data_IF_166238177993
#
_entry.id   IF_166238177993
#
_cell.length_a   1.000
_cell.length_b   1.000
_cell.length_c   1.000
_cell.angle_alpha   90.00
_cell.angle_beta   90.00
_cell.angle_gamma   90.00
#
_symmetry.space_group_name_H-M   'P 1'
#
loop_
_entity.id
_entity.type
_entity.pdbx_description
1 polymer ?
#
# COMPACT_ATOMS: atom_id res chain seq x y z
N UNK A 1 36.37 44.46 46.33
CA UNK A 1 35.70 44.97 45.16
C UNK A 1 35.02 44.28 44.27
N UNK A 2 33.95 44.35 44.50
CA UNK A 2 32.69 43.73 43.60
C UNK A 2 32.43 44.02 41.94
N UNK A 3 32.84 43.25 41.08
CA UNK A 3 32.78 43.53 39.83
C UNK A 3 31.95 42.17 39.01
N UNK A 4 30.82 42.69 39.30
CA UNK A 4 29.76 41.81 38.24
C UNK A 4 29.59 42.07 37.22
N UNK A 5 29.80 41.04 36.60
CA UNK A 5 29.67 40.75 35.21
C UNK A 5 28.44 39.88 35.09
N UNK A 6 27.21 40.75 34.64
CA UNK A 6 26.11 40.04 33.67
C UNK A 6 26.76 39.86 32.15
N UNK A 7 26.36 39.02 32.05
CA UNK A 7 26.30 38.06 30.22
C UNK A 7 25.23 37.27 30.32
N UNK A 8 24.18 37.56 30.04
CA UNK A 8 23.42 37.81 28.31
C UNK A 8 23.52 36.10 27.78
N UNK A 9 22.12 35.54 28.25
CA UNK A 9 21.13 34.66 27.21
C UNK A 9 21.98 34.08 26.42
N UNK A 10 21.98 32.79 26.35
CA UNK A 10 22.09 31.70 25.62
C UNK A 10 20.94 30.43 26.47
N UNK A 11 19.67 30.74 26.10
CA UNK A 11 18.10 30.16 25.90
C UNK A 11 18.51 29.31 24.61
N UNK A 12 19.16 28.31 24.90
CA UNK A 12 19.22 27.34 23.96
C UNK A 12 17.63 26.48 23.67
N UNK A 13 17.31 27.14 22.90
CA UNK A 13 15.94 27.18 21.88
C UNK A 13 16.79 25.13 21.15
N UNK A 14 17.10 24.19 21.72
CA UNK A 14 16.78 23.09 21.06
C UNK A 14 15.66 22.97 20.26
N UNK A 15 15.15 23.39 19.32
CA UNK A 15 14.16 22.71 18.29
C UNK A 15 14.56 21.18 18.22
N UNK A 16 13.64 20.82 18.59
CA UNK A 16 13.19 19.16 18.37
C UNK A 16 12.92 19.18 17.09
N UNK A 17 13.49 19.27 15.94
CA UNK A 17 13.12 18.84 14.59
C UNK A 17 12.60 17.38 14.52
N UNK A 18 11.09 16.97 15.33
CA UNK A 18 10.40 15.76 15.37
C UNK A 18 10.49 15.66 13.72
N UNK A 19 11.17 14.70 13.31
CA UNK A 19 11.35 14.29 11.95
C UNK A 19 9.72 13.57 12.12
N UNK A 20 8.71 13.87 11.72
CA UNK A 20 7.05 13.83 11.36
C UNK A 20 7.43 12.59 9.79
N UNK A 21 7.93 11.18 10.23
CA UNK A 21 8.29 10.46 9.09
C UNK A 21 6.51 10.13 8.90
N UNK A 22 5.80 11.35 8.46
CA UNK A 22 4.54 10.99 7.99
C UNK A 22 4.77 9.88 7.31
N UNK A 23 3.50 8.65 7.59
CA UNK A 23 3.61 7.11 7.39
C UNK A 23 2.64 7.80 5.46
N UNK A 24 3.27 7.32 4.53
CA UNK A 24 2.89 7.71 3.39
C UNK A 24 1.94 7.07 3.65
N UNK A 25 0.76 7.40 2.83
CA UNK A 25 0.11 6.49 1.89
C UNK A 25 0.22 5.67 1.06
N UNK A 26 -0.73 4.55 1.23
CA UNK A 26 -0.48 3.18 0.39
C UNK A 26 -0.46 4.14 -1.30
N UNK A 27 -1.83 5.08 -0.98
CA UNK A 27 -1.68 6.02 -2.73
C UNK A 27 -0.37 6.50 -3.21
N UNK A 28 -0.51 6.84 -1.42
CA UNK A 28 1.25 8.06 -1.99
C UNK A 28 2.31 7.15 -2.66
N UNK A 29 2.56 5.76 -1.74
CA UNK A 29 3.52 4.73 -2.43
C UNK A 29 3.48 4.44 -4.24
N UNK A 30 2.21 4.28 -4.32
CA UNK A 30 2.11 3.67 -5.61
C UNK A 30 2.25 4.94 -6.58
N UNK A 31 1.51 6.02 -6.74
CA UNK A 31 1.79 7.00 -7.10
C UNK A 31 3.29 7.69 -7.31
N UNK A 32 4.18 7.79 -5.70
CA UNK A 32 5.32 7.58 -6.21
C UNK A 32 6.09 6.50 -7.01
N UNK A 33 6.35 5.69 -7.15
CA UNK A 33 6.40 4.27 -7.67
C UNK A 33 6.87 4.82 -9.43
N UNK A 34 5.89 5.19 -10.52
CA UNK A 34 6.25 5.84 -11.49
C UNK A 34 7.31 6.73 -11.96
N UNK A 35 7.33 7.78 -10.49
CA UNK A 35 8.00 8.36 -10.57
C UNK A 35 9.90 8.58 -9.73
N UNK A 36 9.94 7.16 -9.27
CA UNK A 36 10.94 6.77 -8.81
C UNK A 36 11.83 5.52 -9.24
N UNK A 37 11.99 5.78 -10.59
CA UNK A 37 12.73 4.93 -11.47
C UNK A 37 14.22 5.61 -10.91
N UNK A 38 14.81 6.28 -10.76
CA UNK A 38 16.01 6.72 -10.52
C UNK A 38 16.37 6.80 -8.54
N UNK A 39 15.28 5.95 -7.99
CA UNK A 39 15.36 6.12 -6.30
C UNK A 39 15.93 4.48 -6.10
N UNK A 40 17.09 4.48 -5.96
CA UNK A 40 17.69 3.78 -5.36
C UNK A 40 17.55 4.44 -3.64
N UNK A 41 16.74 3.47 -3.11
CA UNK A 41 16.38 4.30 -1.28
C UNK A 41 17.33 3.34 -0.90
N UNK A 42 18.61 4.02 -0.91
CA UNK A 42 19.08 4.34 0.49
C UNK A 42 18.63 3.28 1.64
N UNK A 43 18.80 1.99 1.81
CA UNK A 43 18.68 0.89 2.94
C UNK A 43 20.06 0.12 2.78
N UNK A 44 21.23 0.66 3.12
CA UNK A 44 22.43 0.04 3.16
C UNK A 44 22.14 -1.17 3.94
N UNK A 45 22.00 -2.65 4.16
CA UNK A 45 22.18 -3.56 4.61
C UNK A 45 23.48 -4.00 4.15
N UNK A 46 24.42 -3.58 5.12
CA UNK A 46 25.96 -3.78 4.83
C UNK A 46 26.37 -3.30 3.48
N UNK A 47 26.01 -2.13 3.42
CA UNK A 47 26.69 -1.09 2.06
C UNK A 47 26.39 -1.71 0.75
N UNK A 48 25.48 -2.58 0.41
CA UNK A 48 24.89 -2.79 -0.87
C UNK A 48 23.83 -2.27 -1.35
N UNK A 49 23.78 -2.19 -2.31
CA UNK A 49 22.36 -0.90 -2.85
C UNK A 49 21.33 -1.83 -3.09
N UNK A 50 20.14 -2.08 -2.33
CA UNK A 50 18.62 -3.11 -2.61
C UNK A 50 18.33 -2.14 -3.64
N UNK A 51 18.06 -3.71 -4.58
CA UNK A 51 17.53 -3.06 -5.54
C UNK A 51 16.22 -3.31 -5.18
N UNK A 52 15.14 -2.10 -5.07
CA UNK A 52 13.67 -2.21 -4.75
C UNK A 52 12.88 -2.70 -6.33
N UNK A 53 12.43 -4.07 -6.44
CA UNK A 53 11.71 -4.06 -7.55
C UNK A 53 10.39 -3.49 -7.66
N UNK A 54 10.19 -3.70 -9.13
CA UNK A 54 8.56 -2.82 -9.32
C UNK A 54 7.28 -3.35 -8.51
N UNK A 55 6.52 -2.49 -8.58
CA UNK A 55 4.93 -2.83 -7.98
C UNK A 55 4.44 -3.61 -8.75
N UNK A 56 4.30 -5.34 -7.93
CA UNK A 56 3.57 -6.50 -8.81
C UNK A 56 2.57 -6.65 -7.78
N UNK A 57 1.80 -7.01 -8.65
CA UNK A 57 0.37 -7.64 -8.00
C UNK A 57 -0.04 -8.77 -9.24
N UNK A 58 -0.39 -10.11 -8.07
CA UNK A 58 -0.76 -11.44 -8.89
C UNK A 58 -2.23 -11.22 -8.51
N UNK A 59 -3.12 -11.82 -9.68
CA UNK A 59 -4.19 -12.38 -9.33
C UNK A 59 -4.33 -13.54 -9.62
N UNK A 60 -5.06 -14.41 -8.71
CA UNK A 60 -5.34 -16.15 -8.87
C UNK A 60 -7.03 -16.29 -8.50
N UNK A 61 -7.16 -16.38 -9.54
CA UNK A 61 -8.95 -17.09 -9.59
C UNK A 61 -9.14 -18.50 -9.57
N UNK A 62 -10.36 -18.76 -8.18
CA UNK A 62 -10.93 -19.83 -8.45
C UNK A 62 -11.97 -20.00 -7.97
N UNK A 63 -13.09 -20.87 -9.18
CA UNK A 63 -14.29 -20.71 -9.27
C UNK A 63 -14.23 -22.39 -8.98
N UNK A 64 -15.05 -22.48 -8.00
CA UNK A 64 -16.53 -23.77 -7.72
C UNK A 64 -17.39 -23.49 -7.96
N UNK A 65 -18.26 -24.52 -9.14
CA UNK A 65 -19.08 -24.79 -9.58
C UNK A 65 -19.43 -26.70 -9.57
N UNK A 66 -20.90 -26.41 -8.81
CA UNK A 66 -21.31 -27.85 -8.66
C UNK A 66 -19.90 -28.72 -8.12
N UNK A 67 -19.84 -28.46 -6.79
CA UNK A 67 -18.30 -28.77 -6.57
C UNK A 67 -17.41 -29.39 -6.82
N UNK A 68 -17.21 -28.75 -8.01
CA UNK A 68 -15.79 -29.03 -8.97
C UNK A 68 -15.35 -27.38 -8.79
N UNK A 69 -14.21 -27.34 -7.95
CA UNK A 69 -13.08 -26.50 -8.10
C UNK A 69 -11.79 -26.29 -9.54
N UNK A 70 -12.18 -25.22 -9.69
CA UNK A 70 -11.26 -25.18 -11.20
C UNK A 70 -10.27 -23.13 -11.09
N UNK A 71 -8.96 -23.49 -11.76
CA UNK A 71 -8.32 -21.89 -11.35
C UNK A 71 -8.82 -21.69 -13.03
N UNK A 72 -9.01 -20.41 -12.81
CA UNK A 72 -9.76 -19.32 -14.37
C UNK A 72 -9.13 -18.17 -14.73
N UNK A 73 -9.26 -18.36 -15.45
CA UNK A 73 -8.53 -16.70 -16.66
C UNK A 73 -9.05 -15.78 -15.50
N UNK A 74 -8.75 -14.24 -15.88
CA UNK A 74 -9.37 -12.74 -15.36
C UNK A 74 -10.58 -13.02 -16.54
N UNK A 75 -10.42 -12.91 -17.44
CA UNK A 75 -11.27 -13.21 -19.01
C UNK A 75 -12.15 -14.42 -18.53
N UNK A 76 -12.78 -14.96 -17.93
CA UNK A 76 -13.61 -16.26 -17.39
C UNK A 76 -15.26 -15.43 -17.66
N UNK A 77 -16.03 -16.67 -18.22
CA UNK A 77 -17.35 -15.78 -17.67
C UNK A 77 -18.08 -16.69 -16.21
N UNK A 78 -18.56 -16.17 -15.51
CA UNK A 78 -19.15 -16.29 -14.65
C UNK A 78 -20.38 -16.46 -14.62
N UNK A 79 -21.07 -17.55 -13.99
CA UNK A 79 -22.39 -17.23 -13.77
C UNK A 79 -22.79 -17.47 -12.69
N UNK A 80 -24.42 -17.14 -12.22
CA UNK A 80 -25.23 -16.91 -11.22
C UNK A 80 -24.99 -18.45 -10.97
N UNK A 81 -24.56 -18.50 -9.17
CA UNK A 81 -24.19 -20.02 -8.18
C UNK A 81 -23.09 -19.76 -8.16
N UNK A 82 -21.81 -19.59 -8.89
CA UNK A 82 -20.71 -19.97 -8.89
C UNK A 82 -20.14 -18.94 -7.60
N UNK A 83 -19.16 -20.10 -7.03
CA UNK A 83 -18.65 -19.33 -5.74
C UNK A 83 -16.92 -18.95 -6.60
N UNK A 84 -16.93 -17.69 -6.36
CA UNK A 84 -15.22 -17.26 -6.63
C UNK A 84 -14.39 -16.98 -5.03
N UNK A 85 -13.30 -17.58 -5.40
CA UNK A 85 -12.07 -16.90 -4.89
C UNK A 85 -11.01 -16.67 -5.20
N UNK A 86 -10.78 -15.07 -4.84
CA UNK A 86 -10.04 -14.43 -5.41
C UNK A 86 -8.74 -14.49 -4.67
N UNK A 87 -7.57 -14.52 -4.81
CA UNK A 87 -6.00 -14.47 -4.01
C UNK A 87 -5.35 -13.51 -4.96
N UNK A 88 -4.58 -12.41 -3.75
CA UNK A 88 -4.05 -11.35 -4.43
C UNK A 88 -2.56 -11.59 -3.55
N UNK A 89 -1.39 -11.37 -4.34
CA UNK A 89 -0.21 -11.24 -3.67
C UNK A 89 0.40 -10.19 -4.87
N UNK A 90 0.99 -9.60 -3.32
CA UNK A 90 1.80 -7.84 -3.90
C UNK A 90 3.13 -7.77 -3.52
N UNK A 91 4.13 -6.96 -3.84
CA UNK A 91 5.40 -6.65 -3.15
C UNK A 91 5.11 -5.68 -2.43
N UNK A 92 4.01 -4.50 -2.41
CA UNK A 92 3.82 -3.34 -1.80
C UNK A 92 2.66 -3.37 -0.79
N UNK A 93 2.60 -2.62 0.07
CA UNK A 93 1.41 -2.08 0.94
C UNK A 93 0.64 -1.71 -0.11
N UNK A 94 -0.78 -1.73 0.07
CA UNK A 94 -1.78 -1.03 -0.88
C UNK A 94 -3.36 -1.43 0.18
N UNK A 95 -4.27 -0.96 -0.35
CA UNK A 95 -5.62 -0.96 -0.30
C UNK A 95 -6.36 -1.71 -1.42
N UNK A 96 -7.24 -3.05 -0.81
CA UNK A 96 -7.54 -3.77 -1.92
C UNK A 96 -8.85 -3.51 -2.14
N UNK A 97 -9.82 -2.60 -3.14
CA UNK A 97 -11.40 -2.79 -3.34
C UNK A 97 -11.77 -3.96 -4.32
N UNK A 98 -13.15 -4.46 -4.32
CA UNK A 98 -13.57 -4.92 -5.38
C UNK A 98 -14.86 -5.00 -5.69
N UNK A 99 -14.74 -4.42 -7.27
CA UNK A 99 -16.27 -3.76 -7.35
C UNK A 99 -16.79 -4.66 -8.45
N UNK A 100 -18.12 -4.75 -8.57
CA UNK A 100 -18.70 -4.71 -9.76
C UNK A 100 -19.18 -4.00 -10.64
N UNK A 101 -18.92 -4.18 -11.64
CA UNK A 101 -19.18 -3.13 -12.97
C UNK A 101 -20.79 -3.93 -13.32
N UNK A 102 -21.69 -3.09 -13.40
CA UNK A 102 -22.98 -3.62 -13.97
C UNK A 102 -23.22 -3.63 -15.70
N UNK A 103 -23.73 -3.99 -16.33
CA UNK A 103 -24.00 -3.59 -17.54
C UNK A 103 -24.09 -2.60 -18.13
N UNK A 104 -24.68 -1.88 -17.16
CA UNK A 104 -25.40 -0.24 -16.81
C UNK A 104 -24.58 0.84 -17.01
N UNK A 105 -23.37 0.18 -16.67
CA UNK A 105 -21.68 1.00 -15.71
C UNK A 105 -21.91 1.25 -14.35
N UNK A 106 -23.31 0.47 -13.96
CA UNK A 106 -23.43 0.65 -12.69
C UNK A 106 -22.01 0.35 -11.34
N UNK A 107 -21.71 0.97 -10.34
CA UNK A 107 -20.68 0.39 -9.39
C UNK A 107 -21.40 0.03 -8.56
N UNK A 108 -21.26 -1.53 -8.16
CA UNK A 108 -21.56 -1.97 -6.23
C UNK A 108 -19.82 -2.47 -5.96
N UNK A 109 -19.74 -1.67 -4.83
CA UNK A 109 -18.74 -2.48 -4.11
C UNK A 109 -18.92 -3.56 -3.65
N UNK A 110 -17.94 -4.41 -3.49
CA UNK A 110 -18.01 -5.85 -2.72
C UNK A 110 -17.28 -6.52 -1.57
N UNK A 111 -15.83 -5.44 -1.79
CA UNK A 111 -14.75 -5.59 -0.98
C UNK A 111 -14.39 -4.10 -0.61
N UNK A 112 -14.39 -3.73 0.56
CA UNK A 112 -14.35 -4.17 1.79
C UNK A 112 -15.83 -3.86 1.49
N UNK A 113 -16.90 -4.80 2.53
CA UNK A 113 -18.30 -4.51 2.89
C UNK A 113 -18.55 -4.88 4.34
N UNK A 114 -19.52 -4.29 4.78
CA UNK A 114 -19.49 -4.11 6.11
C UNK A 114 -19.58 -5.37 7.14
N UNK A 115 -18.29 -5.17 8.14
CA UNK A 115 -18.32 -6.24 8.49
C UNK A 115 -17.17 -6.90 8.89
N UNK A 116 -16.16 -7.02 7.21
CA UNK A 116 -15.24 -7.56 6.71
C UNK A 116 -14.34 -6.94 7.37
N UNK A 117 -14.16 -6.05 8.92
CA UNK A 117 -12.76 -5.46 9.57
C UNK A 117 -13.34 -6.06 10.79
N UNK A 118 -14.44 -6.81 10.93
CA UNK A 118 -14.64 -7.01 12.58
C UNK A 118 -14.12 -8.16 13.10
#
# INVERSE_FOLDING_TARGET
MKNLFIGLCFLTVTAIFGCDVRAQTPRQLYLGYENNDKITQTSKANGKPVKIGKPGAKVIIERSRNGKIAFVSPNSLFRSGDKIRLRFETNFNGYLAIVNVGPSGDLKLLFPYEGADA
#
